data_IF_278701684972
#
_entry.id   IF_278701684972
#
_cell.length_a   1.000
_cell.length_b   1.000
_cell.length_c   1.000
_cell.angle_alpha   90.00
_cell.angle_beta   90.00
_cell.angle_gamma   90.00
#
_symmetry.space_group_name_H-M   'P 1'
#
loop_
_entity.id
_entity.type
_entity.pdbx_description
1 polymer ?
#
# COMPACT_ATOMS: atom_id res chain seq x y z
N UNK A 1 -27.48 -13.21 -21.21
CA UNK A 1 -26.25 -12.51 -20.46
C UNK A 1 -25.60 -13.94 -19.85
N UNK A 2 -26.22 -15.11 -19.98
CA UNK A 2 -25.31 -16.19 -19.44
C UNK A 2 -26.41 -17.68 -19.87
N UNK A 3 -25.67 -18.47 -20.92
CA UNK A 3 -26.46 -19.20 -21.46
C UNK A 3 -25.40 -20.32 -20.88
N UNK A 4 -25.87 -20.78 -19.60
CA UNK A 4 -25.59 -22.24 -18.96
C UNK A 4 -25.69 -23.56 -19.70
N UNK A 5 -24.71 -24.23 -20.37
CA UNK A 5 -24.45 -25.29 -21.44
C UNK A 5 -24.37 -26.77 -20.45
N UNK A 6 -25.24 -26.95 -20.02
CA UNK A 6 -25.65 -28.59 -19.10
C UNK A 6 -26.44 -29.47 -19.95
N UNK A 7 -25.05 -30.63 -20.08
CA UNK A 7 -25.62 -32.16 -20.47
C UNK A 7 -26.07 -31.56 -22.11
N UNK A 8 -25.55 -31.84 -23.23
CA UNK A 8 -26.02 -31.81 -24.45
C UNK A 8 -25.86 -33.22 -24.58
N UNK A 9 -26.90 -33.65 -25.29
CA UNK A 9 -26.66 -35.06 -25.61
C UNK A 9 -26.14 -35.16 -27.35
N UNK A 10 -25.67 -36.44 -27.94
CA UNK A 10 -25.01 -36.87 -28.90
C UNK A 10 -24.79 -36.37 -29.95
N UNK A 11 -25.41 -35.62 -30.39
CA UNK A 11 -25.45 -35.44 -32.23
C UNK A 11 -25.82 -33.77 -33.10
N UNK A 12 -25.10 -33.11 -32.40
CA UNK A 12 -24.43 -31.78 -32.93
C UNK A 12 -23.30 -31.99 -33.11
N UNK A 13 -22.91 -31.53 -34.56
CA UNK A 13 -21.50 -31.51 -35.08
C UNK A 13 -20.84 -30.00 -34.14
N UNK A 14 -19.23 -30.42 -33.66
CA UNK A 14 -18.60 -29.78 -33.01
C UNK A 14 -17.88 -28.88 -33.50
N UNK A 15 -18.23 -28.53 -34.97
CA UNK A 15 -18.28 -27.06 -35.67
C UNK A 15 -19.40 -26.20 -35.63
N UNK A 16 -20.57 -26.68 -35.39
CA UNK A 16 -21.61 -26.09 -34.96
C UNK A 16 -21.80 -25.31 -34.13
N UNK A 17 -21.77 -26.38 -33.04
CA UNK A 17 -21.13 -25.61 -31.63
C UNK A 17 -20.46 -24.19 -31.39
N UNK A 18 -19.13 -24.96 -31.91
CA UNK A 18 -18.05 -23.32 -31.76
C UNK A 18 -18.62 -22.57 -32.27
N UNK A 19 -19.21 -22.24 -34.11
CA UNK A 19 -19.92 -21.57 -34.24
C UNK A 19 -20.89 -20.80 -33.88
N UNK A 20 -22.05 -21.11 -33.22
CA UNK A 20 -22.71 -20.53 -32.55
C UNK A 20 -22.38 -20.16 -31.20
N UNK A 21 -21.37 -20.64 -30.29
CA UNK A 21 -20.91 -19.65 -29.31
C UNK A 21 -20.50 -18.50 -30.00
N UNK A 22 -19.21 -18.90 -30.86
CA UNK A 22 -18.33 -17.93 -31.48
C UNK A 22 -19.82 -16.76 -31.92
N UNK A 23 -20.52 -16.80 -32.45
CA UNK A 23 -21.58 -15.98 -32.92
C UNK A 23 -22.63 -15.38 -31.55
N UNK A 24 -23.04 -15.50 -30.80
CA UNK A 24 -23.69 -15.52 -29.35
C UNK A 24 -22.31 -14.47 -28.65
N UNK A 25 -21.23 -15.00 -28.69
CA UNK A 25 -20.07 -13.93 -28.62
C UNK A 25 -19.63 -12.65 -28.79
N UNK A 26 -20.21 -12.62 -30.16
CA UNK A 26 -20.18 -11.36 -31.05
C UNK A 26 -21.17 -10.58 -30.52
N UNK A 27 -22.41 -11.50 -30.23
CA UNK A 27 -23.47 -10.88 -29.86
C UNK A 27 -23.70 -9.86 -28.37
N UNK A 28 -23.44 -10.73 -27.38
CA UNK A 28 -23.13 -10.52 -26.02
C UNK A 28 -22.09 -10.02 -25.15
N UNK A 29 -21.15 -10.15 -26.17
CA UNK A 29 -19.62 -9.55 -25.23
C UNK A 29 -19.10 -10.30 -24.86
N UNK A 30 -19.20 -11.15 -23.59
CA UNK A 30 -18.91 -11.96 -23.01
C UNK A 30 -19.53 -13.24 -22.89
N UNK A 31 -19.42 -14.13 -22.69
CA UNK A 31 -19.95 -15.76 -22.40
C UNK A 31 -19.13 -16.61 -21.60
N UNK A 32 -19.63 -17.58 -20.57
CA UNK A 32 -19.06 -18.29 -19.66
C UNK A 32 -19.09 -19.51 -20.10
N UNK A 33 -18.52 -20.30 -19.83
CA UNK A 33 -18.74 -21.54 -19.86
C UNK A 33 -18.15 -22.47 -19.04
N UNK A 34 -19.11 -23.06 -18.61
CA UNK A 34 -18.98 -23.19 -16.85
C UNK A 34 -18.36 -24.94 -17.36
N UNK A 35 -17.78 -25.50 -16.92
CA UNK A 35 -17.49 -27.36 -17.35
C UNK A 35 -17.27 -27.94 -15.99
N UNK A 36 -17.65 -28.87 -15.54
CA UNK A 36 -17.69 -29.46 -14.47
C UNK A 36 -17.34 -30.44 -14.68
N UNK A 37 -16.36 -31.42 -14.19
CA UNK A 37 -15.83 -32.71 -14.80
C UNK A 37 -15.89 -33.65 -13.11
N UNK A 38 -16.35 -34.85 -13.87
CA UNK A 38 -16.92 -36.27 -12.48
C UNK A 38 -15.57 -37.27 -13.00
N UNK A 39 -15.06 -36.89 -13.35
CA UNK A 39 -13.89 -37.93 -14.25
C UNK A 39 -12.84 -37.54 -13.92
N UNK A 40 -11.76 -38.04 -13.97
CA UNK A 40 -10.07 -37.77 -13.88
C UNK A 40 -9.90 -36.55 -15.03
N UNK A 41 -9.48 -36.13 -14.97
CA UNK A 41 -9.17 -34.85 -16.01
C UNK A 41 -8.07 -35.39 -16.87
N UNK A 42 -7.29 -36.24 -16.45
CA UNK A 42 -5.73 -36.80 -17.32
C UNK A 42 -6.67 -37.68 -18.50
N UNK A 43 -7.81 -38.58 -18.45
CA UNK A 43 -8.28 -38.89 -19.65
C UNK A 43 -8.47 -38.22 -20.57
N UNK A 44 -8.74 -36.78 -20.95
CA UNK A 44 -9.49 -35.97 -21.75
C UNK A 44 -8.68 -34.45 -21.49
N UNK A 45 -7.85 -33.98 -21.25
CA UNK A 45 -7.56 -32.43 -20.86
C UNK A 45 -6.58 -32.32 -21.86
N UNK A 46 -5.76 -32.99 -22.85
CA UNK A 46 -4.96 -32.41 -24.64
C UNK A 46 -6.09 -32.04 -24.82
N UNK A 47 -7.24 -33.01 -25.37
CA UNK A 47 -8.60 -32.59 -26.20
C UNK A 47 -8.98 -31.50 -26.04
N UNK A 48 -9.76 -31.11 -24.20
CA UNK A 48 -10.04 -30.14 -23.60
C UNK A 48 -9.72 -28.79 -24.05
N UNK A 49 -8.10 -28.77 -23.69
CA UNK A 49 -6.94 -27.67 -23.52
C UNK A 49 -6.76 -27.34 -25.11
N UNK A 50 -6.60 -27.80 -26.08
CA UNK A 50 -6.64 -28.00 -27.31
C UNK A 50 -7.88 -27.28 -28.27
N UNK A 51 -9.17 -27.63 -27.58
CA UNK A 51 -10.27 -26.79 -27.94
C UNK A 51 -10.86 -25.37 -27.39
N UNK A 52 -9.97 -25.20 -26.40
CA UNK A 52 -9.83 -23.97 -25.62
C UNK A 52 -8.84 -22.94 -26.52
N UNK A 53 -7.83 -23.48 -26.92
CA UNK A 53 -7.26 -22.26 -27.41
C UNK A 53 -7.65 -22.29 -28.83
N UNK A 54 -8.47 -23.17 -29.54
CA UNK A 54 -8.93 -22.67 -30.79
C UNK A 54 -10.77 -22.08 -30.49
N UNK A 55 -10.89 -21.59 -29.29
CA UNK A 55 -12.00 -20.69 -29.11
C UNK A 55 -11.83 -19.39 -29.16
N UNK A 56 -12.86 -18.89 -29.44
CA UNK A 56 -12.52 -17.41 -29.49
C UNK A 56 -12.47 -16.65 -27.96
N UNK A 57 -10.98 -15.31 -28.34
CA UNK A 57 -11.00 -15.10 -27.30
C UNK A 57 -11.24 -14.50 -25.68
N UNK A 58 -12.86 -14.23 -26.20
CA UNK A 58 -13.40 -13.70 -25.00
C UNK A 58 -14.16 -14.23 -24.60
N UNK A 59 -13.92 -15.59 -24.82
CA UNK A 59 -14.68 -17.47 -23.97
C UNK A 59 -14.11 -17.33 -22.99
N UNK A 60 -14.97 -16.80 -21.84
CA UNK A 60 -14.59 -17.19 -19.98
C UNK A 60 -14.84 -18.76 -19.88
N UNK A 61 -13.78 -19.35 -19.59
CA UNK A 61 -13.75 -20.95 -19.56
C UNK A 61 -13.64 -20.91 -17.67
N UNK A 62 -14.82 -21.54 -17.01
CA UNK A 62 -14.22 -22.19 -15.82
C UNK A 62 -14.27 -23.34 -15.61
N UNK A 63 -13.34 -23.83 -15.49
CA UNK A 63 -13.51 -25.81 -15.76
C UNK A 63 -12.64 -25.92 -13.48
N UNK A 64 -13.71 -26.90 -13.19
CA UNK A 64 -13.64 -27.36 -11.86
C UNK A 64 -13.92 -28.93 -12.07
N UNK A 65 -13.34 -29.79 -10.80
CA UNK A 65 -13.84 -30.81 -10.56
C UNK A 65 -15.18 -30.67 -9.80
N UNK A 66 -16.35 -31.88 -10.13
CA UNK A 66 -17.62 -32.09 -9.65
C UNK A 66 -17.33 -32.28 -8.17
N UNK A 67 -16.40 -33.08 -7.51
CA UNK A 67 -16.83 -34.08 -6.12
C UNK A 67 -16.27 -32.69 -5.32
N UNK A 68 -15.64 -31.70 -5.50
CA UNK A 68 -15.17 -30.40 -4.73
C UNK A 68 -14.73 -29.39 -5.15
N UNK A 69 -15.63 -28.88 -5.39
CA UNK A 69 -16.44 -27.69 -5.81
C UNK A 69 -15.45 -26.23 -5.73
N UNK A 70 -14.20 -26.63 -5.16
CA UNK A 70 -13.06 -25.87 -4.52
C UNK A 70 -11.94 -26.22 -5.14
N UNK A 71 -11.68 -27.52 -5.47
CA UNK A 71 -10.02 -27.82 -4.96
C UNK A 71 -8.92 -27.60 -6.19
N UNK A 72 -9.78 -26.94 -7.21
CA UNK A 72 -9.13 -26.39 -8.89
C UNK A 72 -10.17 -25.98 -9.44
N UNK A 73 -9.52 -24.47 -9.42
CA UNK A 73 -10.58 -24.08 -10.60
C UNK A 73 -9.44 -23.26 -11.68
N UNK A 74 -10.07 -23.25 -12.99
CA UNK A 74 -9.27 -22.79 -14.41
C UNK A 74 -10.76 -21.72 -14.47
N UNK A 75 -9.97 -20.44 -14.54
CA UNK A 75 -11.52 -19.26 -15.00
C UNK A 75 -9.87 -18.41 -16.18
N UNK A 76 -10.75 -17.67 -17.21
CA UNK A 76 -9.99 -16.80 -17.92
C UNK A 76 -10.22 -17.43 -19.41
N UNK A 77 -9.57 -16.24 -20.08
CA UNK A 77 -9.72 -16.59 -21.71
C UNK A 77 -8.35 -16.84 -22.60
N UNK A 78 -7.97 -17.01 -23.43
CA UNK A 78 -7.00 -17.12 -24.12
C UNK A 78 -5.94 -16.10 -24.74
N UNK A 79 -7.17 -14.54 -24.42
CA UNK A 79 -5.97 -13.31 -24.99
C UNK A 79 -5.26 -13.15 -23.71
N UNK A 80 -5.86 -12.96 -22.57
CA UNK A 80 -5.96 -12.15 -21.69
C UNK A 80 -4.97 -13.05 -20.12
N UNK A 81 -5.17 -14.78 -21.34
CA UNK A 81 -4.22 -15.43 -20.01
C UNK A 81 -5.65 -16.46 -19.08
N UNK A 82 -5.25 -17.48 -18.32
CA UNK A 82 -5.73 -18.01 -17.35
C UNK A 82 -5.80 -17.61 -15.65
N UNK A 83 -6.58 -17.72 -15.06
CA UNK A 83 -6.11 -17.41 -13.91
C UNK A 83 -6.43 -19.36 -13.46
N UNK A 84 -5.08 -19.67 -12.49
CA UNK A 84 -5.44 -21.05 -11.34
C UNK A 84 -5.58 -20.91 -10.08
N UNK A 85 -6.42 -21.52 -9.86
CA UNK A 85 -6.52 -21.30 -8.63
C UNK A 85 -6.90 -22.55 -7.53
N UNK A 86 -5.78 -23.06 -7.00
CA UNK A 86 -6.06 -24.88 -6.44
C UNK A 86 -5.83 -24.38 -4.72
N UNK A 87 -6.78 -24.93 -4.07
CA UNK A 87 -7.19 -25.00 -2.60
C UNK A 87 -7.07 -26.61 -2.53
N UNK A 88 -6.18 -26.75 -1.43
CA UNK A 88 -6.25 -27.91 -1.02
C UNK A 88 -6.69 -28.40 0.13
N UNK A 89 -7.68 -29.03 0.83
CA UNK A 89 -7.52 -29.48 2.38
C UNK A 89 -7.14 -30.54 2.74
N UNK A 90 -6.93 -31.48 1.59
CA UNK A 90 -5.81 -32.81 2.08
C UNK A 90 -5.17 -33.17 1.16
N UNK A 91 -3.95 -33.72 1.78
CA UNK A 91 -2.07 -34.44 0.95
C UNK A 91 -2.98 -34.84 -0.61
N UNK A 92 -3.71 -35.69 0.36
CA UNK A 92 -4.66 -37.12 -0.84
C UNK A 92 -4.96 -36.40 -2.09
N UNK A 93 -5.80 -35.46 -2.02
CA UNK A 93 -6.24 -34.22 -2.92
C UNK A 93 -5.37 -34.05 -4.22
N UNK A 94 -3.94 -33.62 -3.46
CA UNK A 94 -3.06 -32.95 -3.81
C UNK A 94 -1.95 -33.64 -4.92
N UNK A 95 -2.29 -34.90 -4.45
CA UNK A 95 -1.78 -35.47 -5.60
C UNK A 95 -2.21 -35.77 -6.77
N UNK A 96 -3.66 -36.40 -7.01
CA UNK A 96 -4.87 -36.37 -7.84
C UNK A 96 -4.77 -35.28 -8.93
N UNK A 97 -4.25 -34.41 -8.84
CA UNK A 97 -4.39 -33.18 -9.69
C UNK A 97 -2.79 -32.85 -10.66
N UNK A 98 -1.96 -33.06 -9.86
CA UNK A 98 -0.46 -33.03 -10.41
C UNK A 98 -0.07 -33.00 -11.93
N UNK A 99 -0.96 -34.46 -12.68
CA UNK A 99 -0.88 -34.21 -14.13
C UNK A 99 -1.38 -33.47 -14.59
N UNK A 100 -2.83 -33.35 -14.15
CA UNK A 100 -3.53 -32.30 -14.74
C UNK A 100 -3.04 -30.83 -14.76
N UNK A 101 -2.60 -30.29 -13.38
CA UNK A 101 -2.13 -28.69 -13.49
C UNK A 101 -0.72 -28.78 -14.20
N UNK A 102 0.12 -30.02 -14.50
CA UNK A 102 1.20 -29.45 -15.49
C UNK A 102 0.99 -29.48 -16.92
N UNK A 103 -0.23 -30.30 -17.27
CA UNK A 103 -0.76 -30.10 -18.77
C UNK A 103 -1.47 -28.77 -19.19
N UNK A 104 -2.13 -27.86 -18.02
CA UNK A 104 -2.91 -26.69 -18.12
C UNK A 104 -2.09 -26.03 -18.37
N UNK A 105 -0.45 -25.82 -17.76
CA UNK A 105 0.09 -25.08 -17.48
C UNK A 105 1.10 -25.11 -19.04
N UNK A 106 1.68 -26.30 -19.64
CA UNK A 106 2.17 -26.90 -20.66
C UNK A 106 0.95 -25.85 -21.76
N UNK A 107 -0.35 -26.45 -21.52
CA UNK A 107 -0.86 -25.67 -23.35
C UNK A 107 -1.54 -24.18 -22.68
N UNK A 108 -2.04 -24.01 -21.60
CA UNK A 108 -2.32 -22.75 -21.14
C UNK A 108 -1.55 -21.55 -21.08
N UNK A 109 -2.37 -20.33 -21.68
CA UNK A 109 -1.12 -19.24 -20.82
C UNK A 109 -1.64 -18.46 -19.92
N UNK A 110 -1.33 -19.75 -18.34
CA UNK A 110 -1.73 -19.32 -17.21
C UNK A 110 -0.69 -17.86 -16.76
N UNK A 111 -1.72 -16.72 -16.36
CA UNK A 111 -1.27 -15.78 -16.24
C UNK A 111 -1.27 -15.30 -14.79
N UNK A 112 -2.32 -16.35 -13.75
CA UNK A 112 -2.48 -15.76 -12.52
C UNK A 112 -2.34 -17.15 -11.99
N UNK A 113 -1.73 -17.14 -10.69
CA UNK A 113 -1.90 -18.31 -9.92
C UNK A 113 -2.30 -18.06 -8.53
N UNK A 114 -3.30 -18.69 -7.80
CA UNK A 114 -3.72 -18.71 -6.54
C UNK A 114 -3.63 -19.82 -5.58
N UNK A 115 -3.19 -19.87 -4.74
CA UNK A 115 -2.36 -21.04 -4.07
C UNK A 115 -3.60 -20.84 -2.53
N UNK A 116 -4.36 -21.79 -2.43
CA UNK A 116 -5.56 -21.20 -1.20
C UNK A 116 -5.51 -22.09 0.15
N UNK A 117 -5.31 -21.77 0.98
CA UNK A 117 -5.16 -22.51 2.30
C UNK A 117 -4.72 -24.16 1.64
N UNK A 118 -3.68 -24.32 0.66
CA UNK A 118 -3.42 -25.55 0.33
C UNK A 118 -2.22 -25.93 0.90
N UNK A 119 -2.25 -27.76 1.85
CA UNK A 119 -1.65 -28.03 1.75
C UNK A 119 -0.65 -29.08 0.53
N UNK A 120 0.26 -28.57 -0.30
CA UNK A 120 1.35 -28.93 -1.16
C UNK A 120 1.80 -30.39 -0.74
N UNK A 121 1.24 -31.55 -1.70
CA UNK A 121 2.57 -32.06 -1.66
C UNK A 121 3.78 -32.46 -2.41
N UNK A 122 4.49 -32.90 -1.55
CA UNK A 122 5.96 -32.65 -2.31
C UNK A 122 6.22 -33.00 -3.62
N UNK A 123 5.50 -33.58 -4.17
CA UNK A 123 5.47 -33.62 -5.79
C UNK A 123 5.01 -32.71 -6.40
N UNK A 124 3.38 -32.13 -5.96
CA UNK A 124 2.82 -30.69 -6.30
C UNK A 124 3.67 -29.59 -6.28
N UNK A 125 4.46 -29.18 -4.98
CA UNK A 125 5.36 -28.40 -4.93
C UNK A 125 6.56 -28.36 -5.69
N UNK A 126 7.16 -29.17 -6.01
CA UNK A 126 8.19 -29.53 -7.31
C UNK A 126 7.71 -29.03 -8.67
N UNK A 127 6.23 -29.45 -8.88
CA UNK A 127 5.74 -28.88 -10.19
C UNK A 127 4.88 -27.79 -10.07
N UNK A 128 4.61 -26.77 -9.41
CA UNK A 128 4.88 -25.73 -9.28
C UNK A 128 5.67 -24.45 -9.15
N UNK A 129 6.79 -25.09 -8.97
CA UNK A 129 7.86 -24.14 -8.11
C UNK A 129 8.56 -24.75 -9.63
N UNK A 130 8.51 -25.15 -10.40
CA UNK A 130 9.35 -25.78 -12.38
C UNK A 130 8.56 -24.79 -12.90
N UNK A 131 7.34 -24.97 -12.85
CA UNK A 131 6.09 -24.14 -13.62
C UNK A 131 6.01 -22.25 -13.09
N UNK A 132 6.59 -22.36 -12.38
CA UNK A 132 7.15 -20.54 -11.59
C UNK A 132 8.01 -20.09 -12.54
N UNK A 133 9.41 -21.19 -12.44
CA UNK A 133 10.54 -20.40 -13.61
C UNK A 133 10.49 -21.02 -14.85
N UNK A 134 9.28 -21.58 -15.69
CA UNK A 134 9.59 -21.94 -17.01
C UNK A 134 8.43 -21.41 -17.57
N UNK A 135 7.48 -20.38 -16.65
CA UNK A 135 6.46 -19.87 -17.38
C UNK A 135 6.80 -18.27 -17.81
N UNK A 136 6.52 -17.85 -18.93
CA UNK A 136 6.87 -16.50 -19.28
C UNK A 136 5.78 -15.29 -19.41
N UNK A 137 4.81 -16.45 -18.93
CA UNK A 137 3.08 -15.47 -19.02
C UNK A 137 2.54 -15.22 -17.53
N UNK A 138 3.26 -15.73 -16.47
CA UNK A 138 2.37 -15.64 -15.19
C UNK A 138 3.24 -14.22 -14.66
N UNK A 139 1.95 -13.49 -14.48
CA UNK A 139 1.97 -11.80 -14.26
C UNK A 139 2.09 -12.00 -12.73
N UNK A 140 1.01 -12.93 -12.17
CA UNK A 140 0.21 -12.57 -11.08
C UNK A 140 0.54 -13.78 -9.94
N UNK A 141 0.63 -13.70 -8.41
CA UNK A 141 0.15 -14.82 -7.68
C UNK A 141 0.16 -14.53 -6.90
N UNK A 142 -0.68 -15.31 -6.04
CA UNK A 142 -1.46 -15.17 -5.00
C UNK A 142 -0.98 -16.50 -3.92
N UNK A 143 -0.01 -16.62 -2.91
CA UNK A 143 -0.04 -17.44 -2.00
C UNK A 143 -0.44 -17.18 -0.86
N UNK A 144 -1.37 -18.29 -0.17
CA UNK A 144 -1.71 -18.31 0.86
C UNK A 144 -1.67 -20.08 1.40
N UNK A 145 -0.26 -20.33 1.80
CA UNK A 145 -0.08 -21.86 1.74
C UNK A 145 0.87 -21.68 3.17
N UNK A 146 0.87 -22.43 4.14
CA UNK A 146 1.93 -22.95 4.85
C UNK A 146 3.02 -23.57 4.51
N UNK A 147 4.27 -22.79 4.28
CA UNK A 147 5.40 -23.17 3.86
C UNK A 147 6.23 -23.82 4.91
N UNK A 148 7.27 -24.96 5.37
CA UNK A 148 7.62 -25.04 5.61
C UNK A 148 9.35 -23.88 5.27
N UNK A 149 10.65 -23.72 6.45
CA UNK A 149 11.76 -22.77 5.99
C UNK A 149 12.02 -22.95 4.17
N UNK A 150 12.60 -24.71 4.18
CA UNK A 150 12.88 -24.97 2.93
C UNK A 150 11.83 -24.67 1.45
N UNK A 151 10.72 -25.35 1.49
CA UNK A 151 10.07 -25.16 1.12
C UNK A 151 9.72 -23.59 0.62
N UNK A 152 9.97 -22.66 1.34
CA UNK A 152 9.80 -21.23 1.29
C UNK A 152 11.07 -20.35 0.47
N UNK A 153 12.58 -20.66 0.80
CA UNK A 153 13.28 -20.96 0.02
C UNK A 153 13.10 -21.52 -1.78
N UNK A 154 13.10 -22.48 -1.81
CA UNK A 154 12.70 -23.04 -3.29
C UNK A 154 11.88 -22.38 -3.77
N UNK A 155 10.69 -21.91 -3.49
CA UNK A 155 10.15 -20.96 -4.27
C UNK A 155 9.96 -19.70 -4.35
N UNK A 156 10.95 -19.01 -3.21
CA UNK A 156 11.58 -17.79 -3.55
C UNK A 156 12.57 -17.83 -4.41
N UNK A 157 13.65 -18.96 -4.50
CA UNK A 157 14.63 -19.15 -5.75
C UNK A 157 14.32 -19.17 -7.07
N UNK A 158 12.85 -19.62 -6.63
CA UNK A 158 12.19 -19.79 -8.07
C UNK A 158 11.46 -18.32 -8.47
N UNK A 159 10.96 -17.78 -7.74
CA UNK A 159 10.23 -16.39 -7.86
C UNK A 159 11.18 -16.07 -8.65
N UNK A 160 12.63 -15.15 -8.15
CA UNK A 160 13.75 -14.72 -8.58
C UNK A 160 14.39 -14.71 -9.88
N UNK A 161 13.44 -16.16 -10.69
CA UNK A 161 14.30 -16.35 -11.92
C UNK A 161 12.96 -16.23 -12.93
N UNK A 162 11.83 -16.31 -12.41
CA UNK A 162 10.43 -15.90 -13.34
C UNK A 162 10.62 -13.83 -13.45
N UNK A 163 10.83 -13.47 -14.68
CA UNK A 163 10.65 -12.48 -15.62
C UNK A 163 9.60 -11.94 -15.86
N UNK A 164 8.60 -12.85 -15.81
CA UNK A 164 7.30 -12.27 -15.92
C UNK A 164 6.48 -11.86 -15.15
N UNK A 165 6.51 -12.02 -13.65
CA UNK A 165 6.12 -12.19 -12.80
C UNK A 165 6.29 -10.34 -12.08
N UNK A 166 5.33 -9.63 -11.84
CA UNK A 166 5.00 -8.70 -11.27
C UNK A 166 4.24 -8.29 -10.23
N UNK A 167 2.80 -9.06 -9.86
CA UNK A 167 2.54 -8.92 -8.68
C UNK A 167 2.69 -10.05 -7.70
N UNK A 168 2.87 -9.85 -6.12
CA UNK A 168 3.46 -11.38 -5.59
C UNK A 168 2.32 -10.69 -4.48
N UNK A 169 1.57 -11.59 -3.66
CA UNK A 169 0.94 -11.68 -2.77
C UNK A 169 0.71 -13.06 -1.69
N UNK A 170 1.35 -12.50 -0.54
CA UNK A 170 1.75 -13.65 0.08
C UNK A 170 1.18 -13.43 1.54
N UNK A 171 -0.11 -14.39 1.83
CA UNK A 171 -1.16 -14.85 3.10
C UNK A 171 -0.41 -15.73 3.79
N UNK A 172 -0.67 -14.86 4.88
CA UNK A 172 -0.53 -16.04 6.06
C UNK A 172 1.12 -16.05 6.06
N UNK A 173 1.85 -15.25 5.54
CA UNK A 173 3.61 -15.44 5.57
C UNK A 173 3.98 -15.44 7.00
N UNK A 174 5.23 -16.55 6.50
CA UNK A 174 5.95 -17.79 7.13
C UNK A 174 6.60 -16.85 8.85
N UNK A 175 5.97 -17.94 9.78
CA UNK A 175 6.26 -17.90 11.09
C UNK A 175 7.51 -17.22 11.59
N UNK A 176 8.21 -17.35 10.93
CA UNK A 176 9.80 -16.67 11.54
C UNK A 176 10.38 -15.41 10.81
N UNK A 177 11.03 -14.47 11.19
CA UNK A 177 11.42 -13.05 11.11
C UNK A 177 12.50 -14.17 9.61
N UNK A 178 13.35 -14.48 10.18
CA UNK A 178 14.39 -14.42 9.47
C UNK A 178 13.90 -14.87 7.48
N UNK A 179 12.96 -15.72 7.54
CA UNK A 179 12.30 -16.02 6.13
C UNK A 179 11.68 -14.43 5.64
N UNK A 180 10.98 -14.09 6.78
CA UNK A 180 10.25 -12.55 5.77
C UNK A 180 11.96 -11.25 5.60
N UNK A 181 12.79 -11.90 6.33
CA UNK A 181 14.08 -10.96 5.43
C UNK A 181 14.30 -11.06 4.30
N UNK A 182 14.68 -12.69 4.39
CA UNK A 182 15.03 -13.70 2.80
C UNK A 182 14.56 -12.99 2.00
N UNK A 183 12.66 -13.11 2.04
CA UNK A 183 11.89 -12.31 1.27
C UNK A 183 12.38 -11.06 0.49
N UNK A 184 12.36 -10.04 1.16
CA UNK A 184 13.23 -8.92 1.25
C UNK A 184 14.10 -8.86 0.57
N UNK A 185 15.50 -9.71 0.72
CA UNK A 185 16.43 -9.24 0.12
C UNK A 185 16.34 -10.20 -1.49
N UNK A 186 15.35 -10.98 -1.59
CA UNK A 186 14.83 -11.27 -3.01
C UNK A 186 14.15 -10.07 -3.79
N UNK A 187 12.97 -9.46 -3.04
CA UNK A 187 12.30 -8.37 -3.49
C UNK A 187 13.19 -7.23 -4.03
N UNK A 188 14.25 -6.92 -3.43
CA UNK A 188 15.23 -6.25 -3.63
C UNK A 188 16.11 -6.75 -4.66
N UNK A 189 16.29 -7.67 -4.86
CA UNK A 189 17.01 -8.13 -6.09
C UNK A 189 16.59 -8.23 -7.82
N UNK A 190 14.66 -8.66 -7.45
CA UNK A 190 13.70 -8.47 -8.62
C UNK A 190 12.72 -7.14 -8.68
N UNK A 191 14.22 -6.50 -9.89
CA UNK A 191 13.13 -5.24 -10.54
C UNK A 191 11.97 -5.56 -11.47
N UNK A 192 11.73 -6.75 -11.81
CA UNK A 192 10.51 -7.08 -12.31
C UNK A 192 9.06 -6.69 -11.56
N UNK A 193 9.37 -6.78 -10.28
CA UNK A 193 7.90 -6.68 -9.55
C UNK A 193 7.33 -5.52 -9.20
N UNK A 194 6.01 -5.16 -9.95
CA UNK A 194 5.70 -3.79 -9.41
C UNK A 194 4.53 -3.94 -8.38
N UNK A 195 4.12 -4.93 -7.49
CA UNK A 195 3.58 -4.92 -6.41
C UNK A 195 3.69 -6.26 -5.38
N UNK A 196 3.89 -6.36 -4.26
CA UNK A 196 4.13 -7.07 -3.04
C UNK A 196 3.07 -7.04 -2.03
N UNK A 197 2.59 -8.00 -1.88
CA UNK A 197 1.82 -7.71 -0.40
C UNK A 197 1.68 -9.00 0.77
N UNK A 198 2.52 -8.43 2.04
CA UNK A 198 3.04 -9.73 2.62
C UNK A 198 1.81 -9.44 4.11
N UNK A 199 0.96 -10.11 4.30
CA UNK A 199 0.03 -10.51 5.52
C UNK A 199 0.04 -11.44 6.14
N UNK A 200 0.85 -11.56 7.77
CA UNK A 200 0.25 -12.91 8.14
C UNK A 200 -0.24 -12.82 9.20
N UNK A 201 -1.24 -13.43 9.56
CA UNK A 201 -2.35 -13.58 10.72
C UNK A 201 -1.00 -13.71 12.25
N UNK A 202 -0.15 -14.65 12.13
CA UNK A 202 0.74 -14.76 13.28
C UNK A 202 1.39 -13.45 13.97
N UNK A 203 1.28 -12.23 12.88
CA UNK A 203 2.53 -11.19 13.31
C UNK A 203 1.60 -9.80 13.01
N UNK A 204 0.24 -10.16 12.71
CA UNK A 204 -0.66 -9.02 12.38
C UNK A 204 -0.25 -8.29 11.49
N UNK A 205 0.73 -8.66 10.81
CA UNK A 205 1.32 -8.05 10.08
C UNK A 205 0.82 -7.46 8.45
N UNK A 206 0.53 -6.78 7.94
CA UNK A 206 0.13 -6.07 6.40
C UNK A 206 0.77 -5.45 6.04
N UNK A 207 1.86 -5.36 5.11
CA UNK A 207 3.08 -4.81 4.32
C UNK A 207 2.55 -4.73 2.86
N UNK A 208 1.74 -3.86 2.07
CA UNK A 208 1.70 -3.71 0.67
C UNK A 208 2.77 -2.33 0.62
N UNK A 209 3.32 -3.13 -0.96
CA UNK A 209 4.13 -2.59 -1.54
C UNK A 209 3.97 -2.24 -3.15
N UNK A 210 3.72 -0.76 -3.75
CA UNK A 210 3.53 -0.97 -4.68
C UNK A 210 4.96 -0.20 -5.41
N UNK A 211 5.39 -0.74 -6.41
CA UNK A 211 5.93 0.14 -7.00
C UNK A 211 5.83 0.79 -8.10
N UNK A 212 5.81 1.89 -8.69
CA UNK A 212 5.43 2.98 -9.50
C UNK A 212 6.52 3.31 -10.30
N UNK A 213 7.11 2.41 -11.50
CA UNK A 213 6.65 2.71 -12.78
C UNK A 213 7.87 1.68 -13.50
N UNK A 214 7.60 1.58 -14.61
CA UNK A 214 7.66 0.55 -15.36
C UNK A 214 9.14 1.00 -16.09
N UNK A 215 9.87 1.72 -15.76
CA UNK A 215 10.85 3.11 -16.79
C UNK A 215 11.58 3.62 -15.92
N UNK A 216 11.54 3.85 -14.66
CA UNK A 216 12.94 4.52 -13.79
C UNK A 216 13.21 3.58 -12.96
N UNK A 217 14.39 3.39 -12.45
CA UNK A 217 15.43 2.44 -11.50
C UNK A 217 14.97 3.30 -9.82
N UNK A 218 13.84 4.16 -10.23
CA UNK A 218 14.07 4.78 -8.62
C UNK A 218 12.74 4.49 -8.22
N UNK A 219 11.44 3.27 -8.32
CA UNK A 219 10.14 3.43 -7.95
C UNK A 219 9.76 4.20 -7.25
N UNK A 220 8.46 4.83 -6.79
CA UNK A 220 8.21 5.48 -5.75
C UNK A 220 7.39 4.37 -4.84
N UNK A 221 7.91 3.54 -4.12
CA UNK A 221 7.73 2.82 -3.37
C UNK A 221 6.72 3.21 -2.24
N UNK A 222 5.36 2.89 -2.38
CA UNK A 222 4.23 3.34 -1.42
C UNK A 222 4.03 1.83 -0.77
N UNK A 223 4.82 2.26 0.45
CA UNK A 223 4.91 0.78 1.47
C UNK A 223 3.69 1.43 2.59
N UNK A 224 2.12 0.39 2.77
CA UNK A 224 1.27 0.51 3.35
C UNK A 224 2.10 -0.71 4.34
N UNK A 225 2.15 0.07 5.98
CA UNK A 225 2.29 -1.16 7.28
C UNK A 225 0.69 -1.34 8.03
N UNK A 226 0.03 -2.39 7.60
CA UNK A 226 -0.42 -1.89 9.37
C UNK A 226 -0.02 -2.83 10.34
N UNK A 227 -0.21 -2.38 11.42
CA UNK A 227 0.74 -2.72 12.30
C UNK A 227 -0.26 -2.18 13.63
N UNK A 228 -0.14 -3.55 14.26
CA UNK A 228 -1.16 -3.85 15.41
C UNK A 228 -0.41 -4.43 16.39
N UNK A 229 1.07 -4.86 16.44
CA UNK A 229 1.73 -5.00 17.20
C UNK A 229 2.40 -4.49 18.63
N UNK A 230 2.92 -4.94 19.81
CA UNK A 230 3.71 -4.80 21.08
C UNK A 230 4.81 -5.58 20.96
N UNK A 231 4.99 -5.95 19.74
CA UNK A 231 5.62 -7.77 19.44
C UNK A 231 7.28 -7.11 18.87
N UNK A 232 7.94 -7.30 19.61
CA UNK A 232 9.00 -6.54 19.27
C UNK A 232 10.33 -7.62 17.55
N UNK A 233 9.18 -8.48 17.39
CA UNK A 233 9.55 -9.37 15.92
C UNK A 233 9.13 -8.63 15.10
N UNK A 234 8.41 -8.02 15.07
CA UNK A 234 7.33 -7.26 14.09
C UNK A 234 7.86 -6.11 14.10
N UNK A 235 8.51 -5.39 15.43
CA UNK A 235 9.23 -4.28 14.91
C UNK A 235 10.58 -4.41 13.99
N UNK A 236 11.28 -6.18 14.14
CA UNK A 236 12.50 -6.00 13.51
C UNK A 236 12.44 -6.37 12.23
N UNK A 237 11.33 -7.03 11.80
CA UNK A 237 10.53 -7.30 10.12
C UNK A 237 10.67 -6.35 9.83
N UNK A 238 9.92 -5.60 10.04
CA UNK A 238 9.37 -4.21 9.49
C UNK A 238 10.95 -2.90 9.14
N UNK A 239 12.01 -3.36 10.93
CA UNK A 239 13.44 -2.23 10.33
C UNK A 239 13.64 -3.18 9.45
N UNK A 240 14.18 -4.31 9.00
CA UNK A 240 14.95 -5.19 8.12
C UNK A 240 14.19 -4.83 6.89
N UNK A 241 12.82 -5.04 6.62
CA UNK A 241 12.44 -4.56 5.17
C UNK A 241 12.40 -2.93 4.60
N UNK A 242 12.87 -2.03 5.83
CA UNK A 242 12.72 -0.76 5.30
C UNK A 242 14.13 -0.53 5.24
N UNK A 243 15.25 -1.09 6.07
CA UNK A 243 17.07 -1.41 5.54
C UNK A 243 16.98 -1.75 4.01
N UNK A 244 16.19 -3.06 3.96
CA UNK A 244 16.68 -3.92 2.49
C UNK A 244 16.05 -3.63 2.01
N UNK A 245 14.88 -2.34 1.70
CA UNK A 245 13.93 -2.07 0.33
C UNK A 245 14.15 -0.37 0.54
N UNK A 246 14.18 0.16 -0.72
CA UNK A 246 14.39 1.52 -1.06
C UNK A 246 12.82 1.79 -1.13
N UNK A 247 12.80 2.73 -0.05
CA UNK A 247 10.86 3.71 0.30
C UNK A 247 11.05 4.78 0.21
N UNK A 248 10.60 5.58 -0.93
CA UNK A 248 10.01 6.58 -0.98
C UNK A 248 9.26 7.74 -0.12
N UNK A 249 8.18 6.40 -0.23
CA UNK A 249 6.66 7.13 0.81
C UNK A 249 6.48 5.97 1.87
N UNK A 250 6.25 5.69 2.78
CA UNK A 250 5.94 5.01 3.82
C UNK A 250 4.14 5.26 4.52
N UNK A 251 3.88 4.63 4.45
CA UNK A 251 2.20 4.79 4.99
C UNK A 251 2.18 3.58 6.07
N UNK A 252 1.78 4.33 7.59
CA UNK A 252 2.08 3.09 8.53
C UNK A 252 0.64 3.24 8.91
N UNK A 253 -0.29 2.27 9.29
CA UNK A 253 -1.43 2.32 10.01
C UNK A 253 -1.36 1.67 11.41
N UNK A 254 -1.43 2.88 12.25
CA UNK A 254 -1.54 2.56 13.61
C UNK A 254 -2.34 2.32 14.37
N UNK A 255 -3.00 0.83 14.16
CA UNK A 255 -4.29 0.30 14.79
C UNK A 255 -4.50 0.38 16.03
N UNK A 256 -3.01 0.53 16.80
CA UNK A 256 -3.48 -0.05 18.71
C UNK A 256 -2.48 1.00 19.19
N UNK A 257 -3.27 1.95 19.98
CA UNK A 257 -2.64 2.88 21.54
C UNK A 257 -1.64 2.32 21.77
N UNK A 258 -1.12 1.63 22.05
CA UNK A 258 -0.05 0.92 22.91
C UNK A 258 1.16 1.07 22.00
N UNK A 259 1.01 1.53 20.33
CA UNK A 259 2.55 1.04 19.63
C UNK A 259 3.71 2.10 20.36
N UNK A 260 3.64 2.49 21.00
CA UNK A 260 5.25 3.79 21.71
C UNK A 260 5.93 3.25 21.62
N UNK A 261 6.54 2.57 22.13
CA UNK A 261 7.62 1.87 22.18
C UNK A 261 8.43 1.45 20.99
N UNK A 262 7.34 0.73 20.27
CA UNK A 262 7.65 -0.03 18.93
C UNK A 262 7.75 1.03 18.08
N UNK A 263 7.26 2.28 17.78
CA UNK A 263 7.28 3.88 17.03
C UNK A 263 8.24 4.44 17.64
N UNK A 264 8.88 4.28 18.83
CA UNK A 264 10.24 5.10 19.44
C UNK A 264 11.39 4.58 18.31
N UNK A 265 11.85 3.17 18.12
CA UNK A 265 12.34 1.78 18.02
C UNK A 265 12.45 2.10 16.46
N UNK A 266 11.37 1.76 15.72
CA UNK A 266 11.12 2.59 14.18
C UNK A 266 11.52 4.07 13.64
N UNK A 267 11.37 4.91 14.58
CA UNK A 267 11.77 6.23 14.18
C UNK A 267 13.34 6.55 14.12
N UNK A 268 14.00 6.05 14.65
CA UNK A 268 15.33 5.80 14.36
C UNK A 268 15.75 5.29 12.81
N UNK A 269 15.24 4.01 12.63
CA UNK A 269 15.28 3.20 11.22
C UNK A 269 14.79 4.10 10.07
N UNK A 270 13.72 5.08 10.11
CA UNK A 270 12.52 6.27 9.51
C UNK A 270 13.48 6.73 9.04
N UNK A 271 14.80 7.43 10.43
CA UNK A 271 15.19 8.67 9.99
C UNK A 271 16.62 8.06 9.24
N UNK A 272 16.89 7.09 9.14
CA UNK A 272 18.11 6.55 8.77
C UNK A 272 17.97 5.57 7.14
N UNK A 273 16.37 5.96 6.54
CA UNK A 273 16.28 6.05 5.30
C UNK A 273 16.69 6.91 4.29
N UNK A 274 17.60 6.81 3.32
CA UNK A 274 17.84 8.17 2.90
C UNK A 274 17.10 8.28 1.58
N UNK A 275 16.37 7.72 1.25
CA UNK A 275 15.29 7.55 -0.13
C UNK A 275 13.87 8.25 0.40
N UNK A 276 13.36 8.16 1.89
CA UNK A 276 12.23 8.15 2.24
C UNK A 276 11.96 9.68 1.88
N UNK A 277 11.15 10.23 1.00
CA UNK A 277 10.37 11.61 0.57
C UNK A 277 9.23 11.76 2.20
N UNK A 278 8.85 10.81 1.96
CA UNK A 278 7.16 11.10 2.49
C UNK A 278 6.49 9.82 3.57
N UNK A 279 6.52 10.69 4.44
CA UNK A 279 5.48 9.20 5.93
C UNK A 279 4.25 10.04 5.95
N UNK A 280 3.77 8.73 5.80
CA UNK A 280 1.78 9.32 6.16
C UNK A 280 2.10 8.26 7.51
N UNK A 281 1.02 8.59 8.63
CA UNK A 281 0.64 8.11 9.96
C UNK A 281 -0.60 7.98 9.86
N UNK A 282 -1.30 6.69 9.70
CA UNK A 282 -2.79 6.52 10.06
C UNK A 282 -3.09 5.99 11.15
N UNK A 283 -3.91 6.55 11.85
CA UNK A 283 -4.96 5.40 12.79
C UNK A 283 -6.84 5.46 12.29
N UNK A 284 -7.76 4.64 13.22
CA UNK A 284 -8.70 4.64 12.75
C UNK A 284 -9.39 6.09 12.85
N UNK A 285 -9.01 6.97 13.31
CA UNK A 285 -8.69 8.85 13.39
C UNK A 285 -8.93 9.52 12.89
N UNK A 286 -7.40 9.24 12.42
CA UNK A 286 -6.71 10.40 11.93
C UNK A 286 -5.41 9.90 10.65
N UNK A 287 -5.40 11.35 10.26
CA UNK A 287 -4.05 10.60 8.70
C UNK A 287 -2.84 12.01 8.76
N UNK A 288 -1.80 11.88 9.20
CA UNK A 288 -0.64 12.89 9.28
C UNK A 288 0.44 12.60 8.38
N UNK A 289 0.73 13.69 7.22
CA UNK A 289 1.61 13.14 5.81
C UNK A 289 2.78 14.23 6.17
N UNK A 290 3.85 13.55 6.48
CA UNK A 290 4.97 14.55 6.66
C UNK A 290 5.60 14.25 5.72
N UNK A 291 6.72 15.64 4.65
CA UNK A 291 7.24 15.96 4.03
C UNK A 291 8.86 15.77 4.75
N UNK A 292 9.51 15.00 3.67
CA UNK A 292 11.44 15.01 4.33
C UNK A 292 11.74 16.18 3.99
N UNK A 293 12.14 17.51 4.30
CA UNK A 293 12.65 18.53 4.06
C UNK A 293 14.23 17.60 3.11
N UNK A 294 14.37 18.42 2.23
CA UNK A 294 15.49 18.36 1.04
C UNK A 294 16.59 19.07 2.09
N UNK A 295 17.42 18.46 3.18
CA UNK A 295 18.71 18.83 3.57
C UNK A 295 19.38 18.52 2.25
N UNK A 296 19.57 19.60 2.15
CA UNK A 296 21.07 19.67 1.50
C UNK A 296 22.09 18.99 2.25
N UNK A 297 22.09 17.75 2.26
CA UNK A 297 23.40 16.54 2.66
C UNK A 297 24.38 18.05 2.15
N UNK A 298 25.24 18.57 2.95
CA UNK A 298 26.32 19.09 2.69
C UNK A 298 26.87 17.77 2.74
N UNK A 299 27.10 17.71 1.13
CA UNK A 299 28.23 16.26 1.28
C UNK A 299 29.58 16.83 2.25
N UNK A 300 30.01 16.46 3.57
CA UNK A 300 31.30 16.46 3.58
C UNK A 300 32.06 15.88 2.49
N UNK A 301 32.87 16.89 1.90
CA UNK A 301 33.62 16.97 0.94
C UNK A 301 34.71 16.06 1.51
N UNK A 302 35.25 14.95 1.89
CA UNK A 302 36.10 14.48 1.08
C UNK A 302 37.41 15.36 1.69
N UNK A 303 38.23 14.98 3.17
CA UNK A 303 39.35 14.92 3.63
C UNK A 303 40.04 14.95 2.50
N UNK A 304 40.80 15.99 2.27
CA UNK A 304 41.76 16.22 0.69
C UNK A 304 42.90 15.38 1.17
N UNK A 305 42.65 14.00 0.73
CA UNK A 305 44.09 12.94 0.33
C UNK A 305 45.40 13.93 -0.59
N UNK A 306 46.16 14.86 0.58
CA UNK A 306 47.03 15.72 -0.18
C UNK A 306 48.33 14.87 0.40
N UNK A 307 49.10 14.21 -0.67
CA UNK A 307 50.59 14.05 -0.94
C UNK A 307 51.24 13.61 0.25
N UNK A 308 52.20 12.34 -0.53
CA UNK A 308 53.22 11.38 -0.22
C UNK A 308 54.46 12.50 0.27
N UNK A 309 55.31 12.19 1.04
CA UNK A 309 56.49 12.35 1.52
C UNK A 309 57.20 11.52 2.50
N UNK A 310 58.31 10.74 2.27
CA UNK A 310 59.28 9.74 2.65
C UNK A 310 59.53 9.94 4.09
N UNK A 311 60.24 8.67 4.70
CA UNK A 311 60.61 9.19 6.07
C UNK A 311 61.56 9.70 6.79
N UNK A 312 61.80 10.18 7.62
CA UNK A 312 63.45 10.59 8.07
C UNK A 312 63.10 10.90 9.78
N UNK A 313 64.50 9.93 10.63
CA UNK A 313 64.09 10.68 11.71
C UNK A 313 64.47 11.67 12.80
N UNK A 314 64.10 11.16 14.13
CA UNK A 314 64.16 11.53 15.13
C UNK A 314 63.19 13.02 14.78
N UNK A 315 62.63 13.25 16.56
CA UNK A 315 63.47 13.19 18.04
C UNK A 315 62.04 13.52 18.94
N UNK A 316 62.25 13.06 20.03
CA UNK A 316 61.28 13.40 21.07
C UNK A 316 61.31 14.71 21.90
N UNK A 317 60.52 15.06 22.07
CA UNK A 317 60.20 16.07 23.01
C UNK A 317 58.45 16.44 23.58
N UNK A 318 58.42 16.66 24.73
CA UNK A 318 57.22 16.67 25.54
C UNK A 318 56.67 18.18 25.06
N UNK A 319 55.27 18.71 24.82
CA UNK A 319 54.46 19.88 25.34
C UNK A 319 52.82 19.92 25.17
N UNK A 320 52.44 19.38 26.62
CA UNK A 320 51.16 19.90 26.88
C UNK A 320 50.18 21.21 26.41
N UNK A 321 49.14 20.58 25.38
CA UNK A 321 48.39 21.73 25.41
C UNK A 321 47.12 21.15 25.19
N UNK A 322 45.92 21.41 26.70
CA UNK A 322 44.53 20.95 26.53
C UNK A 322 43.91 22.21 26.11
N UNK A 323 43.21 21.23 24.97
CA UNK A 323 42.24 22.20 24.36
C UNK A 323 41.04 21.41 24.08
N UNK A 324 39.93 21.70 24.99
CA UNK A 324 38.90 20.97 24.84
C UNK A 324 37.86 21.07 23.29
N UNK A 325 37.34 19.82 23.19
CA UNK A 325 36.87 19.61 21.78
C UNK A 325 35.64 20.58 21.78
N UNK A 326 35.35 21.75 21.06
CA UNK A 326 34.56 22.87 20.62
C UNK A 326 33.23 21.80 20.91
N UNK A 327 32.55 21.91 21.74
CA UNK A 327 31.00 21.00 21.44
C UNK A 327 30.13 22.16 20.51
N UNK A 328 30.02 21.72 19.24
CA UNK A 328 29.22 22.76 18.59
C UNK A 328 27.60 21.98 18.61
N UNK A 329 27.00 22.16 20.13
CA UNK A 329 25.70 21.74 20.43
C UNK A 329 24.85 22.57 19.15
N UNK A 330 24.50 20.95 18.43
CA UNK A 330 23.43 21.19 17.62
C UNK A 330 21.96 21.38 18.01
N UNK A 331 22.22 22.10 18.94
CA UNK A 331 20.69 22.73 19.50
C UNK A 331 20.07 23.61 18.78
N UNK A 332 19.33 23.07 17.27
CA UNK A 332 18.70 23.71 16.81
C UNK A 332 17.61 22.67 16.83
N UNK A 333 17.06 22.36 17.88
CA UNK A 333 15.53 21.68 18.51
C UNK A 333 14.66 22.51 17.14
N UNK A 334 14.40 22.21 16.11
CA UNK A 334 13.27 22.79 15.50
C UNK A 334 11.68 22.57 16.28
N UNK A 335 11.57 23.45 16.80
CA UNK A 335 10.27 23.62 17.52
C UNK A 335 9.11 23.00 16.46
N UNK A 336 9.04 21.81 16.77
CA UNK A 336 7.85 20.52 16.54
C UNK A 336 6.73 20.95 17.22
N UNK A 337 6.05 21.47 17.95
CA UNK A 337 5.33 22.32 18.90
C UNK A 337 3.98 22.43 18.71
N UNK A 338 3.16 22.75 17.67
CA UNK A 338 1.85 23.35 17.34
C UNK A 338 0.80 22.41 17.96
N UNK A 339 1.05 21.48 17.08
CA UNK A 339 -0.10 20.25 17.81
C UNK A 339 0.03 18.75 18.46
N UNK A 340 1.47 19.90 19.61
CA UNK A 340 1.55 18.52 21.01
C UNK A 340 0.16 18.42 22.17
N UNK A 341 -0.46 19.67 22.17
CA UNK A 341 -1.50 19.65 23.05
C UNK A 341 -2.84 18.95 22.49
N UNK A 342 -2.67 18.44 21.07
CA UNK A 342 -3.71 17.08 20.87
C UNK A 342 -3.53 16.10 21.48
N UNK A 343 -3.08 16.07 23.02
CA UNK A 343 -2.30 15.09 23.61
C UNK A 343 -3.31 13.81 24.26
N UNK A 344 -5.14 13.51 23.69
CA UNK A 344 -5.56 12.42 23.50
C UNK A 344 -5.17 11.50 22.20
N UNK A 345 -5.03 11.87 21.34
CA UNK A 345 -4.44 11.72 20.23
C UNK A 345 -3.30 11.05 19.98
N UNK A 346 -3.06 9.52 20.33
CA UNK A 346 -1.77 8.23 20.80
C UNK A 346 -0.74 9.22 19.63
N UNK A 347 -1.38 9.01 18.27
CA UNK A 347 -0.68 9.38 17.24
C UNK A 347 0.33 10.72 16.91
N UNK A 348 -0.31 11.73 18.15
CA UNK A 348 0.79 12.75 17.75
C UNK A 348 1.71 12.72 18.67
N UNK A 349 1.99 12.49 20.06
CA UNK A 349 3.35 11.74 20.94
C UNK A 349 4.24 10.65 19.88
N UNK A 350 3.65 10.10 19.09
CA UNK A 350 4.26 9.37 18.32
C UNK A 350 5.21 9.68 17.00
N UNK A 351 4.22 11.02 16.44
CA UNK A 351 4.49 11.86 15.47
C UNK A 351 5.90 12.81 16.13
N UNK A 352 5.90 12.66 16.77
CA UNK A 352 7.02 13.61 17.84
C UNK A 352 8.34 12.90 17.96
N UNK A 353 8.05 11.74 18.31
CA UNK A 353 9.58 11.07 18.41
C UNK A 353 10.26 10.38 16.68
N UNK A 354 9.17 10.27 15.66
CA UNK A 354 9.17 10.03 14.18
C UNK A 354 10.34 11.10 13.53
N UNK A 355 9.38 12.26 13.44
CA UNK A 355 9.14 13.38 12.36
C UNK A 355 10.70 14.43 12.96
N UNK A 356 11.69 14.04 13.70
CA UNK A 356 12.64 15.08 14.00
C UNK A 356 13.82 15.80 12.33
N UNK A 357 13.29 14.55 11.19
CA UNK A 357 13.99 15.00 10.27
C UNK A 357 12.88 15.29 8.52
N UNK A 358 11.13 15.78 9.30
CA UNK A 358 10.12 15.98 8.49
C UNK A 358 9.55 16.80 9.08
N UNK A 359 8.78 17.89 7.86
CA UNK A 359 7.62 18.46 8.14
C UNK A 359 6.68 18.12 7.91
N UNK A 360 5.39 18.45 8.62
CA UNK A 360 4.53 17.67 9.08
C UNK A 360 3.64 19.09 8.10
N UNK A 361 3.06 18.29 6.72
CA UNK A 361 2.09 19.28 5.89
C UNK A 361 0.89 19.15 5.79
N UNK A 362 0.34 18.10 5.93
CA UNK A 362 -0.84 17.77 5.65
C UNK A 362 -1.09 17.03 6.74
N UNK A 363 -2.54 17.36 7.44
CA UNK A 363 -3.16 16.97 8.74
C UNK A 363 -4.52 16.44 8.24
N UNK A 364 -5.21 15.27 8.47
CA UNK A 364 -6.77 14.76 8.71
C UNK A 364 -6.90 14.39 10.00
N UNK A 365 -7.71 15.08 10.63
CA UNK A 365 -8.67 15.11 12.10
C UNK A 365 -10.06 14.45 11.42
N UNK A 366 -10.37 13.33 12.60
CA UNK A 366 -11.98 12.30 12.01
C UNK A 366 -12.65 13.23 13.70
N UNK A 367 -13.62 13.69 13.61
CA UNK A 367 -13.75 14.37 14.95
C UNK A 367 -14.91 13.20 15.57
N UNK A 368 -14.69 12.99 16.66
CA UNK A 368 -15.55 11.92 17.48
C UNK A 368 -16.24 12.42 18.84
N UNK A 369 -17.24 12.25 19.41
CA UNK A 369 -17.62 12.85 20.45
C UNK A 369 -16.31 13.14 21.43
N UNK A 370 -15.91 12.74 21.53
CA UNK A 370 -14.80 12.43 22.62
C UNK A 370 -13.14 13.47 22.36
N UNK A 371 -13.30 14.05 21.11
CA UNK A 371 -11.99 14.62 20.87
C UNK A 371 -12.40 16.36 21.42
N UNK A 372 -11.88 16.69 21.95
CA UNK A 372 -11.47 18.06 22.59
C UNK A 372 -11.60 19.30 21.81
N UNK A 373 -12.71 19.68 21.20
CA UNK A 373 -12.18 20.73 20.16
C UNK A 373 -10.88 22.03 20.74
N UNK A 374 -11.58 22.32 22.10
CA UNK A 374 -10.63 23.50 22.45
C UNK A 374 -9.28 23.36 22.07
N UNK A 375 -8.53 22.35 22.60
CA UNK A 375 -7.33 21.86 22.19
C UNK A 375 -6.56 21.86 20.54
N UNK A 376 -7.49 21.21 20.17
CA UNK A 376 -7.79 21.17 18.36
C UNK A 376 -7.15 23.10 17.94
N UNK A 377 -7.99 23.40 18.55
CA UNK A 377 -8.42 25.16 18.12
C UNK A 377 -7.19 26.03 18.78
N UNK A 378 -6.51 25.43 19.82
CA UNK A 378 -5.54 25.92 20.38
C UNK A 378 -4.18 25.35 19.46
N UNK A 379 -4.33 24.27 19.01
CA UNK A 379 -3.27 23.77 18.38
C UNK A 379 -2.99 24.43 17.19
N UNK A 380 -4.17 24.37 16.19
CA UNK A 380 -4.30 25.64 15.06
C UNK A 380 -4.05 26.71 15.19
N UNK A 381 -3.84 27.43 15.93
CA UNK A 381 -3.57 28.93 16.67
C UNK A 381 -2.07 28.71 16.61
N UNK A 382 -1.58 27.76 17.26
CA UNK A 382 0.29 27.71 17.37
C UNK A 382 0.73 27.14 15.92
N UNK A 383 0.02 26.61 15.55
CA UNK A 383 0.23 25.62 13.73
C UNK A 383 1.75 26.89 13.07
N UNK A 384 2.91 26.36 13.21
CA UNK A 384 3.66 26.90 12.48
C UNK A 384 4.04 25.56 11.12
N UNK A 385 3.48 24.67 11.13
CA UNK A 385 3.83 23.51 9.56
C UNK A 385 3.19 23.03 8.79
N UNK A 386 1.75 23.11 9.21
CA UNK A 386 0.66 22.10 8.41
C UNK A 386 0.62 23.48 7.78
N UNK A 387 0.42 22.96 6.45
CA UNK A 387 -0.44 24.16 5.33
C UNK A 387 -1.74 23.75 4.62
N UNK A 388 -2.33 21.89 4.88
CA UNK A 388 -3.07 21.49 4.51
C UNK A 388 -4.11 20.65 5.27
N UNK A 389 -5.28 20.72 5.54
CA UNK A 389 -6.02 20.97 6.83
C UNK A 389 -7.12 19.87 6.60
N UNK A 390 -7.46 19.04 6.82
CA UNK A 390 -9.08 18.20 6.48
C UNK A 390 -9.65 18.11 8.05
N UNK A 391 -10.73 17.85 7.98
CA UNK A 391 -11.99 17.34 8.91
C UNK A 391 -12.50 16.11 8.11
N UNK A 392 -13.05 15.67 9.04
CA UNK A 392 -14.15 14.58 8.89
C UNK A 392 -14.68 14.36 10.55
N UNK A 393 -16.51 13.82 9.84
CA UNK A 393 -17.40 13.53 11.04
C UNK A 393 -18.37 14.79 11.03
N UNK A 394 -18.52 14.87 12.47
CA UNK A 394 -19.34 16.30 12.68
C UNK A 394 -18.94 16.94 13.22
N UNK A 395 -19.22 18.14 13.66
CA UNK A 395 -18.70 19.60 14.50
C UNK A 395 -20.02 19.99 14.96
N UNK A 396 -20.04 19.76 16.50
CA UNK A 396 -21.10 20.66 16.74
C UNK A 396 -21.00 22.18 17.02
N UNK A 397 -21.95 22.89 17.03
CA UNK A 397 -21.95 24.61 16.29
C UNK A 397 -21.26 25.50 16.97
N UNK A 398 -21.32 25.11 18.81
CA UNK A 398 -20.37 25.56 19.49
C UNK A 398 -18.33 25.39 19.27
N UNK A 399 -18.33 24.16 18.79
CA UNK A 399 -16.96 24.25 18.38
C UNK A 399 -16.69 24.42 16.91
N UNK A 400 -17.35 24.30 16.14
CA UNK A 400 -17.01 25.07 15.01
C UNK A 400 -16.61 26.70 15.24
N UNK A 401 -17.96 27.22 15.87
CA UNK A 401 -17.01 28.85 16.10
C UNK A 401 -15.88 29.04 17.02
N UNK A 402 -15.38 27.69 17.35
CA UNK A 402 -13.95 28.17 18.21
C UNK A 402 -13.21 27.79 17.04
N UNK A 403 -13.40 26.67 16.29
CA UNK A 403 -12.08 26.22 15.28
C UNK A 403 -12.00 27.49 14.04
N UNK A 404 -12.94 28.19 13.83
CA UNK A 404 -13.41 29.57 13.00
C UNK A 404 -12.54 30.66 13.72
N UNK A 405 -12.71 31.02 15.26
CA UNK A 405 -11.43 32.03 15.84
C UNK A 405 -10.21 31.61 15.85
N UNK A 406 -9.79 30.31 15.56
CA UNK A 406 -8.94 29.09 15.78
C UNK A 406 -7.69 29.59 14.13
N UNK A 407 -9.15 29.64 12.96
CA UNK A 407 -8.41 29.60 11.56
C UNK A 407 -8.02 31.37 11.24
N UNK A 408 -8.95 32.36 12.15
CA UNK A 408 -8.92 33.72 11.69
C UNK A 408 -6.79 33.87 12.41
N UNK A 409 -6.86 33.06 13.26
CA UNK A 409 -5.22 33.59 13.88
C UNK A 409 -4.55 32.81 13.16
N UNK A 410 -4.77 31.73 12.45
CA UNK A 410 -3.56 30.98 11.87
C UNK A 410 -2.86 31.45 10.65
N UNK A 411 -1.55 31.91 10.44
CA UNK A 411 -1.30 32.23 9.24
C UNK A 411 -0.42 31.07 8.02
N UNK A 412 -0.70 30.05 8.48
CA UNK A 412 0.11 28.88 7.68
C UNK A 412 -0.58 28.04 6.83
N UNK A 413 -1.93 27.70 7.28
CA UNK A 413 -2.56 26.57 6.70
C UNK A 413 -2.75 27.45 5.33
N UNK A 414 -2.77 26.80 4.43
CA UNK A 414 -3.27 27.45 2.50
C UNK A 414 -4.28 26.11 2.46
N UNK A 415 -4.57 25.27 2.81
CA UNK A 415 -5.74 24.88 2.35
C UNK A 415 -6.22 23.87 3.56
N UNK A 416 -7.53 24.01 3.62
CA UNK A 416 -8.76 24.12 4.53
C UNK A 416 -9.93 22.66 3.87
N UNK A 417 -9.67 21.58 4.31
CA UNK A 417 -11.13 20.87 3.51
C UNK A 417 -11.80 20.59 4.53
N UNK A 418 -13.21 21.08 4.19
CA UNK A 418 -14.38 20.72 5.86
C UNK A 418 -15.47 20.16 4.54
N UNK A 419 -15.17 19.27 3.59
CA UNK A 419 -16.16 18.39 2.36
C UNK A 419 -17.31 17.36 3.46
N UNK A 420 -16.83 17.24 4.66
CA UNK A 420 -17.10 16.05 5.08
C UNK A 420 -18.01 16.33 6.65
N UNK A 421 -17.75 17.59 6.53
CA UNK A 421 -18.63 17.94 7.65
C UNK A 421 -20.37 18.74 7.56
N UNK A 422 -21.11 18.52 8.22
CA UNK A 422 -22.64 19.10 8.24
C UNK A 422 -22.56 20.48 8.77
N UNK A 423 -22.36 21.22 7.75
CA UNK A 423 -22.06 23.01 8.15
C UNK A 423 -23.28 23.67 8.09
N UNK A 424 -23.85 24.27 9.50
CA UNK A 424 -25.58 25.64 9.32
C UNK A 424 -24.78 26.72 8.50
N UNK A 425 -25.98 27.30 8.29
CA UNK A 425 -25.95 28.64 7.54
C UNK A 425 -24.67 29.37 8.46
N UNK A 426 -25.12 29.60 9.69
CA UNK A 426 -24.70 30.37 10.30
C UNK A 426 -23.12 30.16 10.37
N UNK A 427 -22.78 28.56 10.46
CA UNK A 427 -21.08 28.68 10.56
C UNK A 427 -20.48 29.04 9.11
N UNK A 428 -21.14 28.53 7.75
CA UNK A 428 -20.57 28.67 6.86
C UNK A 428 -20.86 30.02 6.59
N UNK A 429 -21.18 31.19 7.22
CA UNK A 429 -21.08 32.53 6.66
C UNK A 429 -19.92 32.86 7.57
N UNK A 430 -19.73 32.61 8.85
CA UNK A 430 -18.69 32.74 9.63
C UNK A 430 -17.73 32.02 9.17
N UNK A 431 -17.33 31.05 8.32
CA UNK A 431 -15.86 30.33 7.42
C UNK A 431 -15.83 31.62 6.58
N UNK A 432 -16.86 31.54 5.75
CA UNK A 432 -16.06 33.17 4.43
C UNK A 432 -15.64 33.85 4.91
N UNK A 433 -16.13 34.83 6.12
CA UNK A 433 -15.66 35.79 6.63
C UNK A 433 -14.57 35.41 7.42
N UNK A 434 -14.22 34.36 7.75
CA UNK A 434 -12.27 34.07 7.94
C UNK A 434 -11.70 33.81 6.84
N UNK A 435 -12.16 33.26 5.67
CA UNK A 435 -11.60 32.88 4.25
C UNK A 435 -11.14 34.92 4.10
N UNK A 436 -12.04 35.99 4.69
CA UNK A 436 -11.46 36.69 3.68
C UNK A 436 -10.36 37.59 4.52
N UNK A 437 -11.04 37.26 6.08
CA UNK A 437 -9.64 38.00 6.97
C UNK A 437 -8.11 37.29 6.98
N UNK A 438 -8.28 35.94 6.75
CA UNK A 438 -7.17 34.74 6.45
C UNK A 438 -6.57 35.01 4.96
N UNK A 439 -5.57 36.06 4.57
CA UNK A 439 -5.23 36.04 3.35
C UNK A 439 -4.45 34.84 2.98
N UNK A 440 -3.99 34.23 3.79
CA UNK A 440 -3.18 32.68 3.87
C UNK A 440 -3.81 31.05 3.42
N UNK A 441 -5.15 31.51 3.45
CA UNK A 441 -6.22 30.49 3.02
C UNK A 441 -6.22 30.85 1.53
N UNK A 442 -5.59 30.00 0.63
CA UNK A 442 -5.80 29.73 -0.65
C UNK A 442 -6.54 28.50 -1.34
N UNK A 443 -6.79 27.57 -0.21
CA UNK A 443 -7.96 26.52 -1.43
C UNK A 443 -8.90 26.19 0.21
N UNK A 444 -9.95 26.33 -0.38
CA UNK A 444 -11.52 26.33 1.02
C UNK A 444 -12.35 25.06 0.03
N UNK A 445 -12.28 23.49 0.81
CA UNK A 445 -13.27 22.97 0.15
C UNK A 445 -14.77 22.55 1.12
N UNK A 446 -15.92 22.65 1.04
CA UNK A 446 -16.86 22.67 1.66
C UNK A 446 -17.78 21.65 0.73
N UNK A 447 -18.32 20.61 1.13
CA UNK A 447 -19.39 19.78 0.70
C UNK A 447 -20.81 19.99 1.66
N UNK A 448 -21.74 19.95 1.12
CA UNK A 448 -22.66 19.17 1.78
C UNK A 448 -23.20 20.46 2.80
N UNK A 449 -23.96 21.46 2.04
CA UNK A 449 -24.42 22.81 2.93
C UNK A 449 -25.79 21.87 3.10
N UNK A 450 -26.72 21.76 3.98
CA UNK A 450 -27.86 21.45 4.51
C UNK A 450 -28.55 21.55 3.37
N UNK A 451 -30.08 21.09 2.99
CA UNK A 451 -30.89 21.06 2.07
C UNK A 451 -31.60 21.87 2.10
N UNK A 452 -31.74 22.74 3.06
CA UNK A 452 -32.50 24.05 3.07
C UNK A 452 -32.03 25.50 2.60
N UNK A 453 -30.89 25.43 2.15
CA UNK A 453 -30.08 26.13 1.35
C UNK A 453 -30.43 26.60 0.17
N UNK A 454 -31.03 28.29 0.24
CA UNK A 454 -31.07 28.69 -0.94
C UNK A 454 -29.49 29.00 -1.87
N UNK A 455 -29.59 28.01 -2.90
CA UNK A 455 -28.45 27.79 -3.53
C UNK A 455 -28.32 29.68 -4.33
N UNK A 456 -29.08 30.50 -4.32
CA UNK A 456 -28.82 31.42 -4.63
C UNK A 456 -28.29 32.28 -3.65
N UNK A 457 -28.25 32.86 -2.77
CA UNK A 457 -27.48 33.33 -1.62
C UNK A 457 -26.57 32.33 -1.31
N UNK A 458 -26.25 31.18 -1.39
CA UNK A 458 -24.74 30.45 -1.04
C UNK A 458 -23.70 31.25 -2.40
N UNK A 459 -24.04 31.13 -3.79
CA UNK A 459 -23.55 31.92 -4.83
C UNK A 459 -23.31 32.92 -4.66
N UNK A 460 -23.80 34.08 -3.78
CA UNK A 460 -23.85 35.24 -3.71
C UNK A 460 -22.58 35.46 -2.70
N UNK A 461 -22.40 34.51 -1.35
CA UNK A 461 -21.41 34.62 -0.27
C UNK A 461 -19.85 34.54 -1.49
N UNK A 462 -20.35 33.46 -1.71
CA UNK A 462 -18.82 32.71 -2.56
C UNK A 462 -18.16 33.65 -3.42
N UNK A 463 -19.08 34.56 -4.70
CA UNK A 463 -18.56 35.45 -5.37
C UNK A 463 -18.07 36.47 -4.07
N UNK A 464 -18.91 37.33 -3.07
CA UNK A 464 -18.43 37.76 -2.26
C UNK A 464 -16.81 37.55 -2.23
N UNK A 465 -17.16 36.48 -1.82
CA UNK A 465 -15.67 35.70 -1.25
C UNK A 465 -14.41 35.91 -1.94
N UNK A 466 -14.49 35.59 -3.08
CA UNK A 466 -13.80 35.14 -4.07
C UNK A 466 -13.32 36.80 -4.67
N UNK A 467 -14.30 37.86 -4.50
CA UNK A 467 -14.15 39.38 -4.99
C UNK A 467 -13.24 40.12 -3.96
N UNK A 468 -13.36 39.59 -2.59
CA UNK A 468 -12.57 40.50 -1.37
C UNK A 468 -11.23 39.27 -1.29
N UNK A 469 -11.05 38.09 -1.50
CA UNK A 469 -9.81 37.55 -1.69
C UNK A 469 -9.61 36.82 -2.62
N UNK A 470 -8.67 37.32 -4.02
CA UNK A 470 -8.35 37.24 -5.16
C UNK A 470 -7.53 35.58 -5.38
N UNK A 471 -6.83 35.42 -4.37
CA UNK A 471 -6.40 33.87 -4.16
C UNK A 471 -7.22 32.90 -3.25
N UNK A 472 -8.02 32.86 -2.89
CA UNK A 472 -8.58 31.26 -2.60
C UNK A 472 -9.81 31.43 -3.55
N UNK A 473 -9.90 30.04 -3.60
CA UNK A 473 -10.15 29.11 -4.24
C UNK A 473 -11.10 28.18 -3.61
N UNK A 474 -12.58 28.35 -3.97
CA UNK A 474 -13.47 27.57 -2.84
C UNK A 474 -13.95 26.46 -3.96
N UNK A 475 -13.87 25.60 -3.61
CA UNK A 475 -14.38 24.30 -4.30
C UNK A 475 -15.80 23.26 -3.07
N UNK A 476 -16.80 23.50 -4.21
CA UNK A 476 -18.17 23.31 -3.63
C UNK A 476 -18.67 21.55 -3.75
#
# INVERSE_FOLDING_TARGET
>A
ENIFVTNYGRDIPKRDIISQLNNTVKSVGNLIIEYTFTKPLEKFQSKLFNAIKETHSRLIFKIRPAEVTSSLELTGTNEAGFTLSIKSHDETDSVKYSSSINSMFDELKISTLHLHNAILSKSLWNTIRQLIVDSQNLKEMIMDCPSTLNETHEWLFSLCKNESLKILHIMNGPKQANVCIEIFQMLKEKNTLEKFSLTSSTYRLQLDFISASSQNRYSTLTGSAKWCTNNNSDVLIIKKFLQIIPVHHLSLDLTNINCETSLTQLAETINQLPLLKILELRSETSCAVFHREKRILKRESSVRESDCISPKYYHSSQEESSNPPLQISNERAMSVEPFSHVSSNPLYKQIQEIALNFTLKQFQITISPDVNISHIASSIQSNSTVTHLRFVGRIEETDMTTLIKAFRKNTIISHLSLKELEISLLNLRQIFDMSYVNRRLRVLEIHHCTSDFDRKLFQQEIKQSLSENRTLEIFV
#
